data_IF_167687697804
#
_entry.id   IF_167687697804
#
_cell.length_a   1.000
_cell.length_b   1.000
_cell.length_c   1.000
_cell.angle_alpha   90.00
_cell.angle_beta   90.00
_cell.angle_gamma   90.00
#
_symmetry.space_group_name_H-M   'P 1'
#
loop_
_entity.id
_entity.type
_entity.pdbx_description
1 polymer ?
#
# COMPACT_ATOMS: atom_id res chain seq x y z
N UNK A 1 12.55 -5.92 3.22
CA UNK A 1 11.86 -7.21 2.95
C UNK A 1 10.65 -7.16 3.33
N UNK A 2 9.86 -7.63 1.59
CA UNK A 2 8.11 -7.41 2.42
C UNK A 2 7.86 -8.87 2.08
N UNK A 3 6.69 -9.50 3.87
CA UNK A 3 6.14 -10.64 3.63
C UNK A 3 4.67 -10.69 3.79
N UNK A 4 3.93 -9.83 3.77
CA UNK A 4 2.89 -9.17 4.12
C UNK A 4 1.45 -10.21 2.76
N UNK A 5 0.91 -11.35 3.48
CA UNK A 5 0.23 -11.86 2.41
C UNK A 5 -1.16 -11.26 2.16
N UNK A 6 -1.28 -10.74 0.95
CA UNK A 6 -2.13 -10.22 -0.08
C UNK A 6 -3.87 -11.05 0.07
N UNK A 7 -4.66 -11.08 0.74
CA UNK A 7 -5.76 -11.66 0.50
C UNK A 7 -6.73 -11.15 -0.30
N UNK A 8 -7.51 -10.33 -0.96
CA UNK A 8 -8.09 -9.88 -2.17
C UNK A 8 -7.88 -8.72 -2.61
N UNK A 9 -7.14 -8.56 -4.02
CA UNK A 9 -7.85 -7.06 -4.83
C UNK A 9 -9.00 -6.71 -4.79
N UNK A 10 -9.43 -5.98 -4.19
CA UNK A 10 -10.44 -5.28 -3.76
C UNK A 10 -10.95 -3.94 -4.06
N UNK A 11 -11.62 -3.35 -4.91
CA UNK A 11 -11.45 -1.98 -5.43
C UNK A 11 -11.59 -1.05 -4.13
N UNK A 12 -12.50 -1.49 -2.87
CA UNK A 12 -12.23 -0.67 -1.85
C UNK A 12 -11.97 -1.55 -0.50
N UNK A 13 -12.03 -1.24 0.49
CA UNK A 13 -11.90 -1.83 1.75
C UNK A 13 -12.88 -2.24 1.87
N UNK A 14 -13.29 -3.87 2.17
CA UNK A 14 -14.17 -4.71 2.29
C UNK A 14 -14.58 -5.03 3.60
N UNK A 15 -15.57 -5.02 4.64
CA UNK A 15 -15.57 -5.33 5.95
C UNK A 15 -16.12 -6.72 5.79
N UNK A 16 -15.40 -7.48 6.49
CA UNK A 16 -15.61 -9.07 5.94
C UNK A 16 -17.30 -9.36 6.75
N UNK A 17 -17.39 -9.07 8.07
CA UNK A 17 -18.84 -9.34 8.75
C UNK A 17 -20.13 -8.79 7.47
N UNK A 18 -19.85 -7.91 6.99
CA UNK A 18 -20.87 -6.84 6.68
C UNK A 18 -21.15 -6.85 4.94
N UNK A 19 -20.06 -7.40 4.00
CA UNK A 19 -20.18 -6.74 2.72
C UNK A 19 -19.42 -5.84 2.69
N UNK A 20 -19.93 -4.21 3.51
CA UNK A 20 -19.80 -3.04 3.17
C UNK A 20 -18.50 -2.68 2.88
N UNK A 21 -18.73 -1.68 1.23
CA UNK A 21 -17.39 -1.22 0.88
C UNK A 21 -17.15 0.37 1.47
N UNK A 22 -15.71 0.12 1.79
CA UNK A 22 -14.94 1.43 2.55
C UNK A 22 -14.43 2.26 1.83
N UNK A 23 -14.60 3.54 1.69
CA UNK A 23 -13.61 4.49 0.70
C UNK A 23 -12.20 4.70 1.79
N UNK A 24 -11.19 4.79 0.78
CA UNK A 24 -9.83 4.74 1.76
C UNK A 24 -9.23 6.21 1.31
N UNK A 25 -8.21 6.65 1.93
CA UNK A 25 -7.71 7.50 2.01
C UNK A 25 -6.11 7.46 2.65
N UNK A 26 -5.45 8.23 1.78
CA UNK A 26 -3.88 7.77 2.18
C UNK A 26 -2.73 8.69 2.48
N UNK A 27 -2.04 9.00 3.38
CA UNK A 27 -1.30 10.03 3.57
C UNK A 27 0.40 9.79 4.04
N UNK A 28 1.15 10.78 4.11
CA UNK A 28 2.74 10.68 4.82
C UNK A 28 2.20 10.48 5.97
N UNK A 29 3.04 10.48 6.83
CA UNK A 29 3.21 10.28 8.01
C UNK A 29 4.63 10.36 8.59
N UNK A 30 4.83 10.67 9.80
CA UNK A 30 6.22 10.48 10.28
C UNK A 30 5.42 9.40 11.74
N UNK A 31 6.22 8.52 11.61
CA UNK A 31 5.94 7.82 13.35
C UNK A 31 7.54 7.86 14.14
N UNK A 32 7.07 8.73 15.20
CA UNK A 32 7.28 8.90 16.07
C UNK A 32 8.08 7.82 16.83
N UNK A 33 8.65 7.82 18.31
CA UNK A 33 8.83 6.88 19.34
C UNK A 33 8.03 6.65 19.97
N UNK A 34 6.50 7.92 19.93
CA UNK A 34 5.16 7.84 20.68
C UNK A 34 4.19 7.11 20.09
N UNK A 35 4.21 7.00 18.68
CA UNK A 35 3.78 6.72 17.66
C UNK A 35 3.76 5.13 17.54
N UNK A 36 5.33 4.64 17.50
CA UNK A 36 5.73 3.44 17.39
C UNK A 36 5.12 2.79 18.76
N UNK A 37 4.62 3.38 19.76
CA UNK A 37 4.91 2.57 21.44
C UNK A 37 3.47 2.12 20.92
N UNK A 38 2.60 3.16 20.50
CA UNK A 38 1.17 2.55 20.43
C UNK A 38 1.04 1.85 19.41
N UNK A 39 1.32 1.26 18.16
CA UNK A 39 1.25 0.65 17.14
C UNK A 39 2.03 -0.64 18.08
N UNK A 40 3.02 -0.65 18.57
CA UNK A 40 3.45 -2.00 19.28
C UNK A 40 2.33 -2.68 20.11
N UNK A 41 1.69 -1.63 21.20
CA UNK A 41 0.44 -2.03 22.42
C UNK A 41 -0.48 -2.32 21.34
N UNK A 42 -0.91 -1.94 19.72
CA UNK A 42 -1.66 -2.76 18.71
C UNK A 42 -1.45 -4.07 18.21
N UNK A 43 -0.45 -4.36 18.41
CA UNK A 43 0.02 -5.66 17.80
C UNK A 43 0.68 -5.12 16.52
N UNK A 44 0.96 -4.62 16.10
CA UNK A 44 1.99 -4.40 15.27
C UNK A 44 3.50 -4.93 14.58
N UNK A 45 3.75 -5.67 13.96
CA UNK A 45 4.51 -6.33 14.54
C UNK A 45 6.29 -5.51 14.30
N UNK A 46 6.31 -4.40 13.77
CA UNK A 46 8.07 -3.88 12.77
C UNK A 46 7.93 -2.51 13.77
N UNK A 47 9.09 -2.46 13.43
CA UNK A 47 9.52 -1.24 14.23
C UNK A 47 9.65 0.06 13.22
N UNK A 48 8.20 0.67 13.07
CA UNK A 48 8.26 1.63 11.77
C UNK A 48 9.03 2.79 12.23
N UNK A 49 9.30 3.27 13.38
CA UNK A 49 10.04 4.40 13.58
C UNK A 49 11.68 4.14 13.15
N UNK A 50 11.60 3.29 12.75
CA UNK A 50 13.14 2.95 12.42
C UNK A 50 13.26 2.54 10.79
N UNK A 51 12.14 2.34 10.02
CA UNK A 51 12.09 2.12 8.51
C UNK A 51 12.64 3.65 7.73
N UNK A 52 13.18 3.18 6.55
CA UNK A 52 14.07 4.11 5.77
C UNK A 52 12.60 4.67 4.43
N UNK A 53 13.50 5.82 4.02
CA UNK A 53 12.43 6.22 3.30
C UNK A 53 10.78 7.13 3.59
N UNK A 54 9.80 7.28 2.95
CA UNK A 54 8.75 7.77 3.04
C UNK A 54 7.77 6.31 3.23
N UNK A 55 6.97 7.18 4.63
CA UNK A 55 6.33 6.21 5.49
C UNK A 55 4.75 6.82 4.90
N UNK A 56 3.48 6.24 4.27
CA UNK A 56 2.63 6.56 4.14
C UNK A 56 1.35 5.58 5.03
N UNK A 57 0.50 6.22 5.24
CA UNK A 57 -0.94 5.38 6.14
C UNK A 57 -1.80 5.30 5.14
N UNK A 58 -2.68 4.20 5.39
CA UNK A 58 -3.65 3.50 4.30
C UNK A 58 -4.85 3.79 5.69
N UNK A 59 -5.91 4.50 5.53
CA UNK A 59 -7.43 4.78 6.33
C UNK A 59 -8.31 4.56 5.39
N UNK A 60 -9.54 4.05 6.11
CA UNK A 60 -10.95 4.78 5.55
C UNK A 60 -11.22 5.60 5.93
N UNK A 61 -11.79 6.52 4.63
CA UNK A 61 -12.25 8.09 4.64
C UNK A 61 -12.82 8.36 5.99
N UNK A 62 -12.31 9.51 6.19
CA UNK A 62 -12.93 9.73 7.64
C UNK A 62 -12.60 9.04 9.11
N UNK A 63 -12.14 8.19 9.12
CA UNK A 63 -11.48 7.37 10.25
C UNK A 63 -10.22 7.07 10.06
N UNK A 64 -9.77 7.82 11.72
CA UNK A 64 -8.62 7.69 12.25
C UNK A 64 -7.59 6.84 12.29
N UNK A 65 -8.17 5.18 12.40
CA UNK A 65 -7.60 4.19 12.55
C UNK A 65 -6.79 3.60 11.23
N UNK A 66 -5.45 3.82 11.63
CA UNK A 66 -4.45 3.05 10.72
C UNK A 66 -4.57 1.74 10.16
N UNK A 67 -5.05 1.42 9.01
CA UNK A 67 -5.06 0.13 7.93
C UNK A 67 -4.30 -0.63 7.49
N UNK A 68 -3.48 -0.30 7.31
CA UNK A 68 -2.18 -0.39 6.77
C UNK A 68 -1.06 0.50 6.62
N UNK A 69 0.40 0.05 6.61
CA UNK A 69 1.40 1.22 6.69
C UNK A 69 2.10 0.68 5.01
N UNK A 70 2.58 1.33 4.70
CA UNK A 70 3.98 1.29 3.72
C UNK A 70 4.85 2.28 3.68
N UNK A 71 6.14 1.55 3.65
CA UNK A 71 7.77 2.62 3.56
C UNK A 71 8.28 2.46 2.27
N UNK A 72 8.58 3.39 1.79
CA UNK A 72 9.32 3.38 -0.07
C UNK A 72 10.61 4.11 -0.02
N UNK A 73 11.15 4.03 -1.04
CA UNK A 73 12.27 4.90 -1.38
C UNK A 73 12.14 5.51 -2.66
N UNK A 74 11.94 6.91 -3.15
CA UNK A 74 11.90 6.66 -4.44
C UNK A 74 13.51 6.73 -5.01
N UNK A 75 13.49 6.18 -6.30
CA UNK A 75 14.76 6.12 -6.98
C UNK A 75 14.97 6.92 -7.78
N UNK A 76 16.15 6.39 -8.73
CA UNK A 76 16.16 6.79 -10.26
C UNK A 76 15.70 5.92 -11.32
N UNK A 77 14.37 6.02 -11.71
CA UNK A 77 13.24 5.13 -12.58
C UNK A 77 12.80 4.11 -11.85
N UNK A 78 12.43 4.25 -10.61
CA UNK A 78 11.49 3.35 -9.78
C UNK A 78 11.48 3.53 -8.10
N UNK A 79 10.33 3.07 -7.60
CA UNK A 79 10.22 3.00 -6.52
C UNK A 79 10.62 1.67 -5.58
N UNK A 80 11.12 2.17 -4.78
CA UNK A 80 11.85 0.66 -3.43
C UNK A 80 10.52 0.72 -3.06
N UNK A 81 10.06 -0.93 -2.58
CA UNK A 81 9.61 -0.60 -1.18
C UNK A 81 10.20 -1.22 -0.21
N UNK A 82 9.99 -0.81 1.04
CA UNK A 82 10.66 -1.41 1.95
C UNK A 82 10.39 -2.12 3.07
N UNK A 83 8.95 -2.06 3.28
CA UNK A 83 8.36 -2.87 4.86
C UNK A 83 7.09 -2.32 3.91
N UNK A 84 6.18 -3.61 3.97
CA UNK A 84 4.71 -3.09 4.52
C UNK A 84 3.83 -3.98 5.41
N UNK A 85 3.20 -3.34 6.18
CA UNK A 85 2.29 -4.34 7.19
C UNK A 85 0.83 -3.72 7.30
N UNK A 86 0.01 -5.15 7.28
CA UNK A 86 -1.79 -4.30 7.23
C UNK A 86 -2.10 -4.12 8.97
N UNK A 87 -3.07 -3.32 9.35
CA UNK A 87 -3.46 -3.76 10.63
C UNK A 87 -3.71 -5.59 11.20
N UNK A 88 -3.05 -4.98 12.17
CA UNK A 88 -2.99 -7.13 12.66
C UNK A 88 -4.50 -7.71 13.03
N UNK A 89 -5.55 -6.49 12.82
CA UNK A 89 -7.10 -6.89 13.09
C UNK A 89 -7.32 -6.91 11.80
N UNK A 90 -6.98 -6.99 10.70
CA UNK A 90 -6.94 -7.62 8.95
C UNK A 90 -6.27 -8.57 8.88
N UNK A 91 -5.33 -9.52 9.43
CA UNK A 91 -4.31 -10.50 9.22
C UNK A 91 -4.92 -11.73 9.11
N UNK A 92 -6.28 -11.83 10.43
CA UNK A 92 -6.35 -12.96 10.97
C UNK A 92 -7.53 -13.70 9.52
N UNK A 93 -7.63 -14.83 9.62
CA UNK A 93 -8.68 -15.79 9.03
C UNK A 93 -9.74 -14.63 9.25
N UNK A 94 -10.30 -14.13 10.33
CA UNK A 94 -11.67 -12.97 10.47
C UNK A 94 -11.11 -12.33 10.75
N UNK A 95 -10.38 -11.63 10.07
CA UNK A 95 -9.72 -10.22 9.87
C UNK A 95 -10.84 -8.91 9.22
N UNK A 96 -10.80 -8.07 10.23
CA UNK A 96 -11.93 -7.03 9.81
C UNK A 96 -12.65 -6.57 8.51
N UNK A 97 -11.20 -6.12 7.71
CA UNK A 97 -11.25 -5.52 6.51
C UNK A 97 -10.45 -6.26 4.94
N UNK A 98 -10.84 -6.42 3.81
CA UNK A 98 -10.38 -7.22 3.04
C UNK A 98 -9.93 -5.62 2.05
N UNK A 99 -8.68 -6.49 1.56
CA UNK A 99 -8.34 -5.41 0.44
C UNK A 99 -6.87 -4.65 0.75
N UNK A 100 -6.73 -4.46 2.02
CA UNK A 100 -5.40 -3.77 2.80
C UNK A 100 -4.28 -3.48 1.60
N UNK A 101 -3.64 -5.12 1.06
CA UNK A 101 -2.25 -5.40 0.97
C UNK A 101 -2.29 -4.81 -0.53
N UNK A 102 -3.27 -5.09 -1.15
CA UNK A 102 -3.40 -4.57 -2.77
C UNK A 102 -3.46 -3.08 -2.67
N UNK A 103 -4.02 -2.26 -1.71
CA UNK A 103 -4.15 -0.53 -1.40
C UNK A 103 -2.72 -0.46 -1.43
N UNK A 104 -1.81 -1.23 -0.53
CA UNK A 104 -0.63 -0.35 -0.16
C UNK A 104 0.05 -0.34 -1.60
N UNK A 105 0.29 -1.90 -1.95
CA UNK A 105 0.88 -1.75 -3.37
C UNK A 105 0.89 -0.51 -4.36
N UNK A 106 -0.76 -0.33 -4.58
CA UNK A 106 -1.05 0.43 -5.18
C UNK A 106 -0.81 1.89 -5.29
N UNK A 107 -0.56 2.22 -4.16
CA UNK A 107 0.22 3.35 -3.54
C UNK A 107 1.69 3.63 -4.04
N UNK A 108 2.08 2.51 -3.85
CA UNK A 108 3.58 2.46 -4.21
C UNK A 108 3.85 2.31 -5.61
N UNK A 109 2.96 1.99 -6.45
CA UNK A 109 2.98 1.92 -8.06
C UNK A 109 2.25 3.25 -8.90
N UNK A 110 1.08 4.01 -7.42
CA UNK A 110 1.10 5.49 -8.00
C UNK A 110 2.44 6.30 -7.52
N UNK A 111 2.69 6.42 -6.12
CA UNK A 111 4.44 7.51 -6.24
C UNK A 111 4.91 7.12 -7.47
N UNK A 112 5.50 6.02 -8.05
CA UNK A 112 6.35 5.64 -8.97
C UNK A 112 5.70 7.00 -10.36
N UNK A 113 4.15 6.31 -10.55
CA UNK A 113 4.16 7.49 -11.82
C UNK A 113 4.13 8.71 -11.36
N UNK A 114 4.20 9.37 -10.03
CA UNK A 114 4.41 10.81 -9.69
C UNK A 114 5.51 10.99 -9.79
N UNK A 115 7.01 10.17 -9.50
CA UNK A 115 8.21 10.67 -9.91
C UNK A 115 9.16 10.35 -10.37
N UNK A 116 8.56 9.93 -11.95
CA UNK A 116 9.42 9.76 -13.08
C UNK A 116 9.59 8.42 -12.87
N UNK A 117 8.96 7.62 -12.26
CA UNK A 117 9.57 5.98 -12.20
C UNK A 117 8.30 5.29 -13.12
N UNK A 118 7.62 5.82 -14.06
CA UNK A 118 6.50 4.96 -15.07
C UNK A 118 5.99 4.42 -14.18
N UNK A 119 5.59 4.03 -12.56
CA UNK A 119 4.84 3.15 -12.20
C UNK A 119 5.44 1.97 -11.79
N UNK A 120 6.83 1.99 -12.30
CA UNK A 120 7.89 0.83 -11.55
C UNK A 120 8.20 1.09 -10.25
N UNK A 121 7.62 -0.27 -9.49
CA UNK A 121 7.95 -0.95 -8.33
C UNK A 121 9.12 -1.89 -8.16
N UNK A 122 10.19 -2.05 -6.99
CA UNK A 122 10.79 -2.41 -7.02
C UNK A 122 10.80 -3.16 -5.19
N UNK A 123 11.08 -4.96 -5.14
CA UNK A 123 10.85 -5.32 -3.66
C UNK A 123 11.83 -6.13 -3.58
N UNK A 124 12.16 -6.61 -2.42
CA UNK A 124 12.71 -7.84 -2.17
C UNK A 124 11.70 -8.67 -1.28
N UNK A 125 11.26 -9.60 -1.41
CA UNK A 125 9.76 -10.18 -0.95
C UNK A 125 10.30 -11.69 -0.59
N UNK A 126 9.92 -12.00 1.12
CA UNK A 126 10.39 -13.05 1.47
C UNK A 126 9.67 -14.22 0.42
N UNK A 127 10.44 -15.43 0.88
CA UNK A 127 10.74 -16.39 -0.39
C UNK A 127 9.16 -17.10 -0.35
N UNK A 128 8.54 -17.20 0.89
CA UNK A 128 7.04 -17.60 1.18
C UNK A 128 5.51 -16.94 0.59
N UNK A 129 6.43 -15.69 -0.10
CA UNK A 129 5.08 -14.96 -0.80
C UNK A 129 5.49 -14.18 -2.28
N UNK A 130 6.81 -15.28 -2.17
CA UNK A 130 6.90 -14.85 -4.07
C UNK A 130 5.82 -14.97 -4.88
N UNK A 131 5.45 -16.66 -5.28
CA UNK A 131 4.60 -16.84 -5.75
C UNK A 131 3.39 -16.39 -5.91
N UNK A 132 3.04 -16.23 -4.33
CA UNK A 132 1.82 -15.16 -3.86
C UNK A 132 1.73 -14.05 -4.67
N UNK A 133 2.64 -13.03 -5.04
CA UNK A 133 3.01 -11.96 -5.27
C UNK A 133 3.01 -12.24 -6.90
N UNK A 134 3.40 -13.01 -7.79
CA UNK A 134 3.42 -12.78 -8.97
C UNK A 134 2.10 -13.45 -9.57
N UNK A 135 1.24 -14.08 -8.86
CA UNK A 135 -0.60 -14.36 -9.23
C UNK A 135 -1.04 -13.30 -8.60
N UNK A 136 -1.27 -12.74 -7.31
CA UNK A 136 -2.12 -11.81 -6.88
C UNK A 136 -1.64 -10.27 -8.00
N UNK A 137 -0.28 -9.33 -7.49
CA UNK A 137 -0.11 -8.57 -7.74
C UNK A 137 0.65 -8.40 -9.28
N UNK A 138 0.64 -9.66 -9.87
CA UNK A 138 1.52 -9.27 -11.29
C UNK A 138 2.86 -9.51 -11.73
N UNK A 139 3.34 -9.42 -10.33
CA UNK A 139 4.65 -9.11 -10.06
C UNK A 139 5.67 -10.06 -10.62
N UNK A 140 6.96 -9.54 -11.26
CA UNK A 140 7.90 -10.60 -12.04
C UNK A 140 9.46 -10.30 -11.18
N UNK A 141 10.04 -11.58 -11.04
CA UNK A 141 11.45 -11.98 -10.61
C UNK A 141 12.39 -11.34 -11.22
N UNK A 142 13.28 -10.80 -11.05
CA UNK A 142 14.32 -9.80 -11.66
C UNK A 142 15.70 -10.37 -11.05
N UNK A 143 16.86 -10.96 -11.76
CA UNK A 143 18.19 -11.19 -11.35
C UNK A 143 17.66 -12.04 -10.14
N UNK A 144 18.06 -11.69 -8.99
CA UNK A 144 18.13 -13.28 -7.45
C UNK A 144 16.35 -13.06 -7.71
N UNK A 145 16.02 -14.56 -7.37
CA UNK A 145 14.38 -14.80 -7.23
C UNK A 145 13.52 -14.19 -6.23
N UNK A 146 14.26 -13.44 -4.94
CA UNK A 146 14.14 -12.78 -4.03
C UNK A 146 13.47 -11.06 -4.57
N UNK A 147 14.05 -11.03 -5.68
CA UNK A 147 13.85 -9.44 -6.29
C UNK A 147 12.71 -9.39 -7.00
N UNK A 148 11.75 -8.64 -6.71
CA UNK A 148 10.45 -8.49 -7.88
C UNK A 148 10.45 -7.34 -7.87
N UNK A 149 9.75 -6.92 -9.02
CA UNK A 149 9.12 -5.71 -9.51
C UNK A 149 7.60 -6.30 -10.29
N UNK A 150 7.10 -4.64 -10.12
CA UNK A 150 5.79 -4.78 -10.75
C UNK A 150 5.93 -3.37 -11.48
N UNK A 151 5.51 -3.93 -12.74
CA UNK A 151 5.79 -2.85 -14.11
C UNK A 151 5.07 -3.02 -14.81
N UNK A 152 4.57 -1.91 -16.04
CA UNK A 152 3.87 -1.68 -16.90
C UNK A 152 2.04 -1.95 -16.93
N UNK A 153 1.59 -2.68 -17.25
CA UNK A 153 0.45 -3.53 -17.23
C UNK A 153 -0.13 -3.79 -15.40
N UNK A 154 0.24 -4.28 -14.57
CA UNK A 154 0.54 -5.11 -13.62
C UNK A 154 0.34 -3.29 -12.63
N UNK A 155 0.95 -2.91 -13.01
CA UNK A 155 0.94 -1.49 -12.52
C UNK A 155 0.36 -0.78 -12.45
N UNK A 156 -0.29 0.08 -13.37
CA UNK A 156 -1.24 0.52 -14.13
C UNK A 156 -2.95 -0.12 -13.78
N UNK A 157 -2.76 -1.20 -13.60
CA UNK A 157 -4.31 -2.32 -13.01
C UNK A 157 -4.07 -1.93 -11.66
N UNK A 158 -3.39 -1.96 -10.97
CA UNK A 158 -3.53 -1.65 -9.51
C UNK A 158 -3.68 -0.24 -9.27
N UNK A 159 -2.89 1.00 -10.00
CA UNK A 159 -3.25 2.23 -10.07
C UNK A 159 -4.83 2.48 -10.30
N UNK A 160 -5.15 2.38 -11.37
CA UNK A 160 -6.82 2.40 -12.00
C UNK A 160 -7.61 1.53 -11.11
N UNK A 161 -7.59 0.53 -10.11
CA UNK A 161 -8.47 -0.28 -9.25
C UNK A 161 -8.88 0.79 -8.07
N UNK A 162 -7.40 1.33 -7.59
CA UNK A 162 -7.54 1.61 -6.14
C UNK A 162 -7.61 3.18 -5.56
N UNK A 163 -6.59 3.64 -6.66
CA UNK A 163 -6.54 5.30 -6.57
C UNK A 163 -7.56 6.01 -7.50
N UNK A 164 -7.87 5.63 -7.97
CA UNK A 164 -9.31 6.29 -8.78
C UNK A 164 -10.07 6.99 -7.83
N UNK A 165 -10.33 6.27 -6.41
CA UNK A 165 -11.54 6.79 -5.60
C UNK A 165 -11.03 7.84 -4.97
N UNK A 166 -9.39 8.41 -5.09
CA UNK A 166 -8.67 9.08 -4.26
C UNK A 166 -9.13 10.44 -4.86
N UNK A 167 -8.82 10.32 -6.34
CA UNK A 167 -9.39 11.60 -7.67
C UNK A 167 -10.31 12.03 -7.90
N UNK A 168 -11.50 11.45 -7.81
CA UNK A 168 -12.75 11.87 -8.14
C UNK A 168 -13.03 12.96 -7.67
N UNK A 169 -11.98 13.34 -5.85
CA UNK A 169 -12.62 14.19 -5.51
C UNK A 169 -11.46 16.31 -5.25
N UNK A 170 -10.71 15.28 -5.88
CA UNK A 170 -9.55 16.47 -6.15
C UNK A 170 -9.63 16.72 -7.23
N UNK A 171 -10.30 16.30 -8.80
CA UNK A 171 -10.41 17.12 -10.06
C UNK A 171 -12.28 17.77 -9.97
N UNK A 172 -12.49 18.25 -9.05
CA UNK A 172 -13.71 18.63 -8.75
C UNK A 172 -13.58 19.98 -8.12
N UNK A 173 -12.35 20.23 -7.30
CA UNK A 173 -11.78 21.30 -6.62
C UNK A 173 -10.95 22.04 -7.49
N UNK A 174 -10.54 22.47 -8.52
CA UNK A 174 -9.71 22.85 -9.40
C UNK A 174 -10.19 23.88 -10.16
N UNK A 175 -10.89 24.41 -10.19
CA UNK A 175 -11.73 25.66 -11.44
C UNK A 175 -12.41 26.49 -10.92
N UNK A 176 -12.16 27.12 -9.33
CA UNK A 176 -12.04 28.76 -9.25
C UNK A 176 -11.30 29.65 -9.11
N UNK A 177 -10.53 29.97 -10.12
CA UNK A 177 -10.05 30.93 -10.14
C UNK A 177 -9.50 31.34 -12.17
N UNK A 178 -10.28 31.94 -12.55
CA UNK A 178 -9.99 32.16 -14.09
C UNK A 178 -11.30 33.68 -13.88
N UNK A 179 -11.00 34.43 -13.33
CA UNK A 179 -11.43 35.82 -13.88
C UNK A 179 -9.77 37.05 -13.76
#
# INVERSE_FOLDING_TARGET
>A
MTELWIDELTEYLVERRTGLKKETEFERIVITERVQRILKKQGWLFDWNKTKGITEALRIKGDSEIQGLISYSIKEGYVEVNLVESNPRNVEKNGRYIGVGGHLFAIACYRSCLSNGDGVVAMTAKTSVIHHYRTVLGAVSYGRKERMMIVNEASQRLVEKYIKQCYTEHTYGGNEYAE
#
